data_IF_333556229153
#
_entry.id   IF_333556229153
#
_cell.length_a   1.000
_cell.length_b   1.000
_cell.length_c   1.000
_cell.angle_alpha   90.00
_cell.angle_beta   90.00
_cell.angle_gamma   90.00
#
_symmetry.space_group_name_H-M   'P 1'
#
loop_
_entity.id
_entity.type
_entity.pdbx_description
1 polymer ?
#
# COMPACT_ATOMS: atom_id res chain seq x y z
N UNK A 1 20.11 5.47 -9.65
CA UNK A 1 20.34 6.37 -10.30
C UNK A 1 21.87 6.23 -10.92
N UNK A 2 21.89 5.88 -12.22
CA UNK A 2 23.31 5.50 -12.63
C UNK A 2 23.21 5.82 -14.46
N UNK A 3 24.61 6.07 -14.53
CA UNK A 3 25.13 6.43 -16.08
C UNK A 3 26.70 7.49 -16.52
N UNK A 4 26.86 6.92 -17.53
CA UNK A 4 28.44 7.37 -17.46
C UNK A 4 29.07 6.33 -17.32
N UNK A 5 30.83 6.58 -17.47
CA UNK A 5 31.62 5.36 -17.48
C UNK A 5 32.95 5.91 -17.05
N UNK A 6 33.14 7.43 -17.76
CA UNK A 6 34.42 8.22 -17.29
C UNK A 6 34.13 9.67 -16.83
N UNK A 7 34.59 10.91 -15.53
CA UNK A 7 34.15 12.18 -15.27
C UNK A 7 34.89 12.70 -16.84
N UNK A 8 35.32 12.53 -17.56
CA UNK A 8 36.18 13.05 -18.29
C UNK A 8 35.14 13.02 -19.38
N UNK A 9 34.03 11.91 -19.34
CA UNK A 9 33.24 11.84 -20.95
C UNK A 9 31.87 11.97 -20.28
N UNK A 10 31.06 12.60 -20.95
CA UNK A 10 29.62 12.91 -21.10
C UNK A 10 28.78 11.65 -21.35
N UNK A 11 27.78 11.76 -20.80
CA UNK A 11 27.29 10.27 -20.36
C UNK A 11 26.23 9.94 -21.62
N UNK A 12 26.53 8.87 -22.61
CA UNK A 12 24.97 8.97 -23.53
C UNK A 12 24.32 8.72 -23.30
N UNK A 13 23.35 7.68 -21.74
CA UNK A 13 22.39 7.34 -21.17
C UNK A 13 22.60 7.66 -19.76
N UNK A 14 21.87 7.75 -19.20
CA UNK A 14 21.51 8.07 -17.73
C UNK A 14 20.15 7.12 -17.28
N UNK A 15 19.89 6.71 -16.29
CA UNK A 15 18.60 5.65 -15.92
C UNK A 15 18.61 6.45 -14.66
N UNK A 16 16.97 6.75 -13.55
CA UNK A 16 16.84 7.05 -13.02
C UNK A 16 15.47 6.41 -12.44
N UNK A 17 15.24 5.99 -11.16
CA UNK A 17 13.94 5.11 -10.95
C UNK A 17 13.61 5.94 -10.10
N UNK A 18 12.27 5.99 -9.57
CA UNK A 18 11.17 6.89 -8.42
C UNK A 18 10.51 5.90 -8.28
N UNK A 19 9.77 6.26 -7.20
CA UNK A 19 8.71 5.11 -6.12
C UNK A 19 8.00 6.17 -6.11
N UNK A 20 6.85 6.49 -6.52
CA UNK A 20 5.81 7.40 -6.40
C UNK A 20 4.24 6.72 -5.92
N UNK A 21 3.52 7.12 -4.37
CA UNK A 21 2.78 6.73 -4.08
C UNK A 21 1.83 8.07 -3.97
N UNK A 22 0.40 7.47 -4.72
CA UNK A 22 -0.36 8.65 -4.93
C UNK A 22 -1.82 7.55 -3.89
N UNK A 23 -2.67 8.43 -3.74
CA UNK A 23 -4.06 8.54 -3.08
C UNK A 23 -5.23 7.68 -4.06
N UNK A 24 -6.09 6.49 -3.27
CA UNK A 24 -7.05 6.15 -4.08
C UNK A 24 -7.76 7.06 -4.60
N UNK A 25 -7.99 8.43 -4.36
CA UNK A 25 -9.23 9.02 -4.88
C UNK A 25 -8.00 9.93 -5.97
N UNK A 26 -7.00 9.97 -6.52
CA UNK A 26 -6.09 10.44 -7.38
C UNK A 26 -6.47 9.70 -8.86
N UNK A 27 -6.57 10.66 -9.80
CA UNK A 27 -6.90 10.50 -10.92
C UNK A 27 -5.93 9.76 -11.82
N UNK A 28 -5.31 8.17 -12.02
CA UNK A 28 -4.18 7.57 -12.53
C UNK A 28 -3.98 8.19 -13.93
N UNK A 29 -4.62 8.19 -14.59
CA UNK A 29 -4.83 8.55 -16.22
C UNK A 29 -4.43 9.84 -16.88
N UNK A 30 -4.54 11.00 -16.04
CA UNK A 30 -4.58 11.87 -15.50
C UNK A 30 -3.06 11.96 -14.94
N UNK A 31 -2.62 11.28 -13.92
CA UNK A 31 -1.62 11.61 -13.42
C UNK A 31 -0.52 10.67 -14.49
N UNK A 32 -0.44 10.15 -14.93
CA UNK A 32 0.55 9.02 -15.60
C UNK A 32 0.60 10.17 -17.23
N UNK A 33 -0.43 10.52 -17.60
CA UNK A 33 0.08 11.31 -18.85
C UNK A 33 1.37 12.49 -18.34
N UNK A 34 0.58 13.49 -17.38
CA UNK A 34 1.25 13.84 -16.85
C UNK A 34 3.18 13.84 -16.73
N UNK A 35 3.58 12.18 -16.22
CA UNK A 35 4.70 11.90 -15.53
C UNK A 35 4.92 11.58 -16.98
N UNK A 36 4.32 11.08 -18.15
CA UNK A 36 4.81 10.34 -19.74
C UNK A 36 5.01 11.81 -20.43
N UNK A 37 4.63 13.05 -19.84
CA UNK A 37 4.55 14.39 -20.58
C UNK A 37 5.73 14.79 -20.50
N UNK A 38 6.41 14.98 -18.94
CA UNK A 38 7.49 15.61 -18.49
C UNK A 38 8.74 14.65 -18.80
N UNK A 39 8.93 13.08 -19.03
CA UNK A 39 9.62 12.32 -19.54
C UNK A 39 9.66 12.35 -20.70
N UNK A 40 8.80 13.02 -21.90
CA UNK A 40 8.80 14.01 -23.51
C UNK A 40 9.47 14.48 -23.72
N UNK A 41 9.08 15.62 -22.92
CA UNK A 41 9.68 16.78 -22.68
C UNK A 41 11.27 16.65 -22.52
N UNK A 42 11.64 15.94 -21.41
CA UNK A 42 13.17 15.71 -20.98
C UNK A 42 13.76 14.76 -22.01
N UNK A 43 13.48 13.84 -22.55
CA UNK A 43 14.23 12.90 -23.76
C UNK A 43 13.81 12.60 -24.74
N UNK A 44 13.86 12.79 -26.02
CA UNK A 44 12.62 11.95 -26.99
C UNK A 44 12.71 10.46 -26.96
N UNK A 45 13.77 9.55 -26.24
CA UNK A 45 13.54 8.07 -25.95
C UNK A 45 13.44 8.19 -24.41
N UNK A 46 12.69 8.75 -23.82
CA UNK A 46 12.08 8.46 -22.45
C UNK A 46 11.21 7.59 -21.96
N UNK A 47 11.14 6.31 -22.18
CA UNK A 47 10.36 4.79 -22.48
C UNK A 47 10.73 4.29 -21.00
N UNK A 48 9.35 3.90 -20.42
CA UNK A 48 9.86 3.23 -19.04
C UNK A 48 8.56 2.32 -18.59
N UNK A 49 7.89 1.69 -17.92
CA UNK A 49 7.32 0.64 -17.59
C UNK A 49 6.93 1.14 -16.53
N UNK A 50 5.36 1.77 -16.07
CA UNK A 50 4.38 2.14 -14.89
C UNK A 50 3.84 0.86 -14.36
N UNK A 51 4.01 -0.24 -13.18
CA UNK A 51 3.07 -0.85 -12.94
C UNK A 51 1.75 -0.09 -11.91
N UNK A 52 1.10 0.14 -13.02
CA UNK A 52 -0.21 1.07 -12.17
C UNK A 52 -1.26 -0.13 -11.92
N UNK A 53 -1.58 0.22 -10.38
CA UNK A 53 -2.36 -0.32 -10.00
C UNK A 53 -3.07 0.87 -8.89
N UNK A 54 -4.30 1.67 -8.68
CA UNK A 54 -4.62 2.18 -7.47
C UNK A 54 -5.81 2.06 -7.50
N UNK A 55 -6.60 0.99 -7.28
CA UNK A 55 -8.40 0.82 -6.78
C UNK A 55 -8.80 1.52 -6.18
N UNK A 56 -9.35 2.95 -6.63
CA UNK A 56 -10.66 3.49 -6.08
C UNK A 56 -11.50 2.12 -5.35
N UNK A 57 -12.06 2.75 -4.01
CA UNK A 57 -12.53 1.49 -3.23
C UNK A 57 -13.14 2.50 -1.92
N UNK A 58 -14.30 2.20 -1.92
CA UNK A 58 -15.30 2.55 -0.79
C UNK A 58 -16.38 1.27 -0.36
N UNK A 59 -15.84 0.66 0.77
CA UNK A 59 -16.50 -0.15 1.41
C UNK A 59 -17.17 -0.18 2.82
N UNK A 60 -17.82 -1.46 3.60
CA UNK A 60 -17.70 -1.23 4.86
C UNK A 60 -17.03 -2.11 5.62
N UNK A 61 -16.20 -2.02 6.21
CA UNK A 61 -15.80 -3.11 7.25
C UNK A 61 -16.77 -3.53 8.23
N UNK A 62 -17.05 -4.59 7.58
CA UNK A 62 -17.74 -5.58 8.41
C UNK A 62 -17.22 -5.99 9.85
N UNK A 63 -15.83 -6.68 9.48
CA UNK A 63 -14.90 -6.91 10.71
C UNK A 63 -14.88 -5.83 12.29
N UNK A 64 -15.03 -4.76 11.94
CA UNK A 64 -15.43 -3.42 12.80
C UNK A 64 -16.03 -4.14 14.36
N UNK A 65 -17.15 -5.11 13.93
CA UNK A 65 -17.73 -5.12 14.95
C UNK A 65 -16.67 -6.37 16.18
N UNK A 66 -16.08 -6.86 15.14
CA UNK A 66 -14.55 -7.64 16.05
C UNK A 66 -13.92 -7.38 16.50
N UNK A 67 -13.47 -5.97 15.81
CA UNK A 67 -12.26 -5.08 16.55
C UNK A 67 -12.61 -4.73 17.69
N UNK A 68 -13.49 -4.40 17.66
CA UNK A 68 -14.96 -3.13 18.81
C UNK A 68 -15.06 -4.34 19.99
N UNK A 69 -15.74 -5.51 19.68
CA UNK A 69 -15.29 -6.36 20.30
C UNK A 69 -14.14 -6.72 21.25
N UNK A 70 -13.13 -6.95 20.67
CA UNK A 70 -11.51 -6.94 21.22
C UNK A 70 -10.97 -5.34 22.46
N UNK A 71 -12.25 -4.79 22.37
CA UNK A 71 -11.87 -3.35 23.66
C UNK A 71 -10.55 -2.92 22.82
N UNK A 72 -10.24 -2.55 21.60
CA UNK A 72 -9.41 -1.99 21.14
C UNK A 72 -9.49 -0.18 20.67
N UNK A 73 -8.46 0.29 20.34
CA UNK A 73 -8.86 1.59 19.88
C UNK A 73 -7.87 1.51 18.57
N UNK A 74 -8.46 1.82 17.59
CA UNK A 74 -7.72 1.69 15.91
C UNK A 74 -7.91 2.92 15.37
N UNK A 75 -6.88 2.86 13.87
CA UNK A 75 -6.98 4.17 13.14
C UNK A 75 -7.25 3.88 12.02
N UNK A 76 -8.03 5.16 10.84
CA UNK A 76 -8.28 4.18 9.54
C UNK A 76 -7.45 4.98 8.62
N UNK A 77 -6.50 4.44 8.15
CA UNK A 77 -5.62 5.17 7.22
C UNK A 77 -5.44 4.96 6.19
N UNK A 78 -4.76 5.72 4.77
CA UNK A 78 -4.53 5.32 3.78
C UNK A 78 -3.04 4.62 4.26
N UNK A 79 -2.83 3.60 3.68
CA UNK A 79 -1.61 2.65 3.92
C UNK A 79 -0.57 2.78 2.49
N UNK A 80 0.69 3.44 2.70
CA UNK A 80 1.22 3.87 1.30
C UNK A 80 2.32 2.40 0.95
N UNK A 81 2.16 1.31 1.43
CA UNK A 81 2.57 0.11 1.54
C UNK A 81 1.60 -0.53 0.10
N UNK A 82 1.88 -1.37 -1.13
CA UNK A 82 1.32 -2.33 -1.31
C UNK A 82 1.49 -3.34 -0.84
N UNK A 83 -0.26 -4.32 -0.89
CA UNK A 83 -0.65 -5.31 -0.67
C UNK A 83 -1.67 -5.74 -1.72
N UNK A 84 -1.25 -7.35 -1.83
CA UNK A 84 -2.27 -8.39 -2.37
C UNK A 84 -3.52 -7.37 -2.41
N UNK A 85 -4.26 -7.23 -1.17
CA UNK A 85 -5.67 -6.69 -1.57
C UNK A 85 -6.37 -5.46 -2.54
N UNK A 86 -4.57 -5.35 -3.31
CA UNK A 86 -5.03 -4.31 -4.30
C UNK A 86 -5.41 -5.19 -5.43
N UNK A 87 -5.52 -6.16 -5.74
CA UNK A 87 -5.46 -7.44 -6.78
C UNK A 87 -6.99 -7.53 -7.12
N UNK A 88 -7.47 -8.19 -5.27
CA UNK A 88 -8.63 -8.58 -5.09
C UNK A 88 -9.62 -7.12 -5.14
N UNK A 89 -9.76 -5.89 -5.23
CA UNK A 89 -10.32 -5.23 -5.21
C UNK A 89 -10.52 -4.63 -6.74
N UNK A 90 -9.65 -5.32 -7.47
CA UNK A 90 -9.93 -4.97 -9.29
C UNK A 90 -10.57 -6.42 -9.10
N UNK A 91 -10.88 -7.14 -8.84
CA UNK A 91 -11.85 -8.34 -9.39
C UNK A 91 -13.28 -8.15 -8.28
N UNK A 92 -13.60 -7.30 -7.76
CA UNK A 92 -14.57 -6.01 -7.07
C UNK A 92 -14.48 -7.18 -5.73
N UNK A 93 -13.63 -7.58 -5.38
CA UNK A 93 -13.66 -8.32 -3.79
C UNK A 93 -13.01 -7.00 -2.75
N UNK A 94 -14.58 -6.57 -1.99
CA UNK A 94 -13.81 -6.11 -0.28
C UNK A 94 -13.23 -6.87 0.03
N UNK A 95 -11.86 -5.91 0.29
CA UNK A 95 -10.18 -6.07 0.40
C UNK A 95 -9.92 -5.25 1.73
N UNK A 96 -9.54 -5.30 3.14
CA UNK A 96 -8.90 -4.41 4.05
C UNK A 96 -7.70 -5.09 4.44
N UNK A 97 -6.59 -3.99 4.63
CA UNK A 97 -5.57 -4.62 5.43
C UNK A 97 -5.96 -3.97 6.96
N UNK A 98 -5.48 -4.45 8.12
CA UNK A 98 -5.47 -4.72 9.33
C UNK A 98 -4.51 -5.04 9.87
N UNK A 99 -3.69 -4.24 11.22
CA UNK A 99 -3.21 -4.62 12.18
C UNK A 99 -2.64 -4.45 13.19
N UNK A 100 -3.03 -5.72 14.44
CA UNK A 100 -3.60 -5.99 14.99
C UNK A 100 -2.62 -5.87 16.67
N UNK A 101 -1.90 -4.36 16.60
CA UNK A 101 -0.15 -4.37 16.64
C UNK A 101 -1.00 -2.86 17.47
N UNK A 102 -1.69 -3.01 18.94
CA UNK A 102 -2.00 -1.27 19.48
C UNK A 102 -0.59 -0.91 20.13
N UNK A 103 0.23 0.29 20.18
CA UNK A 103 0.55 0.72 20.97
C UNK A 103 2.39 0.22 20.54
N UNK A 104 2.13 -0.23 19.38
CA UNK A 104 3.93 -0.70 18.73
C UNK A 104 4.27 0.32 17.60
N UNK A 105 5.73 0.58 18.22
CA UNK A 105 6.55 1.54 17.01
C UNK A 105 6.20 1.10 15.78
N UNK A 106 6.16 2.10 14.65
CA UNK A 106 5.88 1.55 13.37
C UNK A 106 7.51 1.42 12.91
N UNK A 107 8.26 0.84 12.56
CA UNK A 107 9.59 -0.21 11.98
C UNK A 107 9.52 -0.75 10.89
N UNK A 108 8.25 -0.66 9.95
CA UNK A 108 7.98 -1.89 8.95
C UNK A 108 8.93 -0.96 7.54
N UNK A 109 10.35 -2.31 7.49
CA UNK A 109 11.39 -2.07 6.79
C UNK A 109 12.39 -1.28 6.77
N UNK A 110 12.39 -1.07 8.94
CA UNK A 110 13.53 -0.37 9.25
C UNK A 110 14.09 -0.97 10.51
N UNK A 111 15.24 -0.31 10.23
CA UNK A 111 16.50 -1.11 11.89
C UNK A 111 15.49 -1.86 12.91
N UNK A 112 15.99 -2.58 12.83
CA UNK A 112 15.48 -3.10 14.30
C UNK A 112 14.09 -3.67 14.12
N UNK A 113 12.97 -3.97 13.13
CA UNK A 113 12.10 -4.13 13.08
C UNK A 113 11.49 -5.07 13.50
N UNK A 114 10.65 -4.98 14.71
CA UNK A 114 10.12 -5.94 15.98
C UNK A 114 8.74 -5.74 16.73
N UNK A 115 8.02 -6.92 16.90
CA UNK A 115 6.65 -6.90 17.62
C UNK A 115 6.89 -7.41 18.59
N UNK A 116 6.91 -7.16 20.11
CA UNK A 116 6.24 -7.97 21.34
C UNK A 116 5.58 -8.75 21.37
N UNK A 117 6.00 -10.44 21.95
CA UNK A 117 5.70 -11.39 21.98
C UNK A 117 4.22 -11.51 22.16
N UNK A 118 3.73 -10.57 23.63
CA UNK A 118 2.27 -9.93 24.37
C UNK A 118 1.29 -9.65 23.09
N UNK A 119 1.93 -8.44 22.43
CA UNK A 119 1.03 -7.91 21.57
C UNK A 119 0.89 -8.68 20.35
N UNK A 120 1.66 -9.62 19.71
CA UNK A 120 2.01 -10.83 18.63
C UNK A 120 0.77 -11.01 19.00
N UNK A 121 0.40 -11.97 20.14
CA UNK A 121 -0.53 -13.27 20.95
C UNK A 121 -1.62 -12.40 20.90
N UNK A 122 -1.66 -11.16 22.08
CA UNK A 122 -3.08 -10.67 21.60
C UNK A 122 -3.68 -10.54 20.51
N UNK A 123 -2.91 -10.34 19.22
CA UNK A 123 -2.87 -10.21 17.80
C UNK A 123 -3.52 -11.12 17.36
N UNK A 124 -3.62 -11.95 17.72
CA UNK A 124 -4.50 -13.73 17.21
C UNK A 124 -5.77 -13.16 18.15
N UNK A 125 -5.82 -13.24 18.92
CA UNK A 125 -7.40 -13.12 19.85
C UNK A 125 -7.85 -12.22 19.08
N UNK A 126 -7.53 -10.86 19.02
CA UNK A 126 -7.86 -9.74 17.76
C UNK A 126 -8.38 -10.11 16.33
N UNK A 127 -7.71 -11.04 15.64
CA UNK A 127 -8.00 -11.41 14.63
C UNK A 127 -9.05 -13.06 14.84
N UNK A 128 -9.31 -13.55 15.57
CA UNK A 128 -10.23 -14.17 15.85
C UNK A 128 -11.94 -13.61 15.72
N UNK A 129 -11.39 -12.85 16.97
CA UNK A 129 -12.86 -11.70 16.45
C UNK A 129 -13.10 -11.61 15.71
N UNK A 130 -12.22 -11.09 14.76
CA UNK A 130 -12.78 -10.00 13.53
C UNK A 130 -13.01 -11.37 12.28
N UNK A 131 -12.83 -12.59 12.64
CA UNK A 131 -12.84 -13.71 11.60
C UNK A 131 -14.36 -14.12 11.85
N UNK A 132 -14.37 -14.36 13.51
CA UNK A 132 -16.18 -14.69 14.28
C UNK A 132 -16.64 -13.78 13.65
N UNK A 133 -16.89 -12.40 13.75
CA UNK A 133 -17.97 -11.23 13.42
C UNK A 133 -18.05 -11.21 12.17
N UNK A 134 -16.86 -11.54 11.20
CA UNK A 134 -17.20 -11.55 9.55
C UNK A 134 -17.96 -12.87 9.39
N UNK A 135 -17.80 -14.12 9.86
CA UNK A 135 -17.99 -15.39 9.55
C UNK A 135 -20.21 -15.35 9.79
N UNK A 136 -20.06 -14.67 10.99
CA UNK A 136 -21.24 -14.66 11.26
C UNK A 136 -22.30 -13.33 10.86
N UNK A 137 -21.98 -13.00 9.95
CA UNK A 137 -22.57 -12.13 8.78
C UNK A 137 -23.27 -12.68 7.99
N UNK A 138 -24.88 -12.51 8.02
CA UNK A 138 -25.57 -13.16 7.03
C UNK A 138 -25.19 -12.44 5.64
N UNK A 139 -25.12 -13.23 4.58
CA UNK A 139 -25.05 -13.03 2.98
C UNK A 139 -26.34 -12.12 2.69
N UNK A 140 -25.60 -11.58 1.87
CA UNK A 140 -27.06 -10.03 1.69
C UNK A 140 -27.95 -10.42 0.39
#
# INVERSE_FOLDING_TARGET
MSGGVQANVVPQEFTIGFDIRVTPATDLEAFNAMVHGWCKEACESAGGDGSQISTKYEAKFEGRRGADKSGIKYDTRIFPGGTDSRYLREIGIPAFGFSPMPNTPMLLHDHNERLNEKIFLKGIDIFVNIIDAMASVQAA
#
